data_IF_671920827498
#
_entry.id   IF_671920827498
#
_cell.length_a   1.000
_cell.length_b   1.000
_cell.length_c   1.000
_cell.angle_alpha   90.00
_cell.angle_beta   90.00
_cell.angle_gamma   90.00
#
_symmetry.space_group_name_H-M   'P 1'
#
loop_
_entity.id
_entity.type
_entity.pdbx_description
1 polymer ?
#
# COMPACT_ATOMS: atom_id res chain seq x y z
N UNK A 1 23.65 -6.09 -13.80
CA UNK A 1 22.60 -7.02 -13.41
C UNK A 1 21.87 -6.73 -11.69
N UNK A 2 20.71 -5.91 -11.58
CA UNK A 2 20.40 -4.99 -10.97
C UNK A 2 19.81 -6.03 -9.87
N UNK A 3 19.93 -5.39 -8.32
CA UNK A 3 19.95 -6.57 -7.31
C UNK A 3 18.78 -7.25 -6.95
N UNK A 4 17.70 -6.59 -7.35
CA UNK A 4 16.45 -7.21 -7.91
C UNK A 4 16.05 -7.94 -8.89
N UNK A 5 17.06 -8.48 -9.84
CA UNK A 5 17.04 -9.66 -11.01
C UNK A 5 17.30 -10.75 -10.39
N UNK A 6 18.00 -11.32 -9.12
CA UNK A 6 18.27 -12.26 -8.94
C UNK A 6 17.62 -12.62 -7.60
N UNK A 7 16.40 -11.89 -6.60
CA UNK A 7 15.82 -11.86 -5.98
C UNK A 7 14.94 -13.29 -5.71
N UNK A 8 13.86 -13.57 -4.95
CA UNK A 8 12.71 -14.05 -5.14
C UNK A 8 11.88 -13.96 -5.86
N UNK A 9 11.64 -12.76 -6.28
CA UNK A 9 10.85 -11.84 -7.29
C UNK A 9 10.51 -13.02 -8.19
N UNK A 10 11.88 -13.23 -8.94
CA UNK A 10 12.14 -14.12 -10.52
C UNK A 10 11.19 -15.10 -10.12
N UNK A 11 11.15 -16.06 -8.97
CA UNK A 11 10.38 -16.98 -8.84
C UNK A 11 9.00 -16.86 -8.57
N UNK A 12 8.49 -15.37 -8.24
CA UNK A 12 7.43 -14.96 -8.26
C UNK A 12 6.59 -14.98 -9.02
N UNK A 13 7.80 -14.30 -10.00
CA UNK A 13 6.88 -13.81 -11.59
C UNK A 13 6.40 -15.21 -12.16
N UNK A 14 7.07 -16.41 -12.36
CA UNK A 14 7.39 -17.23 -12.90
C UNK A 14 6.06 -17.89 -12.28
N UNK A 15 6.02 -17.96 -11.57
CA UNK A 15 5.03 -18.25 -10.27
C UNK A 15 3.52 -18.31 -11.07
N UNK A 16 3.63 -17.01 -11.11
CA UNK A 16 2.17 -15.56 -11.39
C UNK A 16 2.34 -15.69 -13.03
N UNK A 17 3.09 -16.11 -14.23
CA UNK A 17 2.65 -16.50 -15.56
C UNK A 17 2.04 -17.80 -15.65
N UNK A 18 2.74 -18.69 -14.65
CA UNK A 18 2.22 -20.46 -14.57
C UNK A 18 0.30 -20.07 -14.05
N UNK A 19 0.28 -19.38 -12.84
CA UNK A 19 -1.03 -19.33 -12.48
C UNK A 19 -2.36 -18.87 -13.75
N UNK A 20 -1.76 -17.38 -14.77
CA UNK A 20 -2.15 -16.52 -15.24
C UNK A 20 -2.85 -17.35 -16.57
N UNK A 21 -1.29 -19.05 -16.98
CA UNK A 21 -1.40 -19.03 -18.07
C UNK A 21 -2.57 -20.46 -17.78
N UNK A 22 -2.85 -21.14 -17.09
CA UNK A 22 -3.96 -21.83 -16.57
C UNK A 22 -5.51 -20.48 -16.25
N UNK A 23 -5.04 -20.07 -16.31
CA UNK A 23 -6.88 -18.91 -15.56
C UNK A 23 -6.87 -18.67 -17.40
N UNK A 24 -6.09 -18.19 -17.94
CA UNK A 24 -6.67 -18.21 -19.51
C UNK A 24 -6.77 -19.35 -20.37
N UNK A 25 -6.51 -20.57 -20.09
CA UNK A 25 -6.48 -22.16 -20.55
C UNK A 25 -8.26 -22.46 -19.96
N UNK A 26 -8.72 -21.73 -19.50
CA UNK A 26 -9.90 -21.87 -18.32
C UNK A 26 -11.14 -20.97 -18.41
N UNK A 27 -10.24 -19.82 -19.27
CA UNK A 27 -11.69 -18.56 -19.48
C UNK A 27 -11.44 -18.27 -20.96
N UNK A 28 -12.18 -18.24 -21.55
CA UNK A 28 -11.78 -18.00 -22.90
C UNK A 28 -12.75 -16.17 -23.20
N UNK A 29 -12.57 -15.47 -21.89
CA UNK A 29 -13.15 -14.03 -22.10
C UNK A 29 -11.94 -13.30 -21.23
N UNK A 30 -12.17 -12.17 -22.09
CA UNK A 30 -10.79 -11.44 -21.78
C UNK A 30 -10.05 -10.63 -21.06
N UNK A 31 -9.42 -9.22 -21.30
CA UNK A 31 -7.94 -9.09 -20.04
C UNK A 31 -8.90 -9.15 -18.46
N UNK A 32 -7.33 -10.44 -18.14
CA UNK A 32 -7.41 -10.18 -16.65
C UNK A 32 -8.03 -9.65 -15.84
N UNK A 33 -9.32 -9.86 -15.03
CA UNK A 33 -10.03 -9.14 -14.65
C UNK A 33 -9.27 -8.69 -13.10
N UNK A 34 -9.02 -7.56 -12.19
CA UNK A 34 -8.70 -7.39 -10.97
C UNK A 34 -8.26 -8.26 -10.12
N UNK A 35 -10.00 -8.99 -9.88
CA UNK A 35 -9.73 -10.58 -9.29
C UNK A 35 -9.31 -11.37 -9.27
N UNK A 36 -9.15 -11.58 -10.82
CA UNK A 36 -8.13 -12.89 -10.98
C UNK A 36 -6.45 -12.12 -10.90
N UNK A 37 -6.46 -10.74 -11.13
CA UNK A 37 -5.00 -10.79 -10.91
C UNK A 37 -4.56 -10.93 -9.12
N UNK A 38 -5.27 -10.43 -8.64
CA UNK A 38 -5.48 -10.58 -7.21
C UNK A 38 -4.69 -11.87 -6.57
N UNK A 39 -5.97 -12.80 -7.11
CA UNK A 39 -5.93 -14.05 -6.95
C UNK A 39 -4.16 -15.01 -7.18
N UNK A 40 -4.09 -14.53 -8.75
CA UNK A 40 -2.82 -15.21 -9.30
C UNK A 40 -1.50 -14.75 -8.54
N UNK A 41 -1.59 -13.77 -7.82
CA UNK A 41 -0.82 -12.55 -7.03
C UNK A 41 -0.58 -13.52 -5.94
N UNK A 42 -1.75 -13.31 -5.43
CA UNK A 42 -1.50 -13.89 -3.95
C UNK A 42 -1.17 -15.72 -3.88
N UNK A 43 -1.29 -16.46 -4.87
CA UNK A 43 -1.00 -17.95 -5.01
C UNK A 43 0.46 -18.02 -5.56
N UNK A 44 1.05 -16.74 -6.15
CA UNK A 44 2.36 -16.73 -6.75
C UNK A 44 3.35 -16.31 -5.62
N UNK A 45 2.72 -15.11 -5.13
CA UNK A 45 3.56 -14.88 -3.84
C UNK A 45 3.68 -15.75 -2.34
N UNK A 46 2.82 -16.88 -2.63
CA UNK A 46 3.20 -18.64 -1.73
C UNK A 46 4.29 -19.12 -1.84
N UNK A 47 3.97 -19.35 -3.76
CA UNK A 47 5.55 -20.35 -4.23
C UNK A 47 6.69 -19.84 -4.16
N UNK A 48 6.64 -17.90 -4.27
CA UNK A 48 7.79 -17.38 -4.83
C UNK A 48 8.64 -17.32 -3.80
N UNK A 49 7.88 -16.92 -2.35
CA UNK A 49 8.40 -16.13 -1.44
C UNK A 49 8.65 -17.16 -0.51
N UNK A 50 9.20 -18.17 -0.86
CA UNK A 50 9.51 -19.12 -0.23
C UNK A 50 11.28 -18.71 1.09
N UNK A 51 11.44 -19.60 1.80
CA UNK A 51 12.31 -19.72 2.77
C UNK A 51 13.73 -19.86 1.04
N UNK A 52 13.40 -21.27 0.54
CA UNK A 52 14.15 -21.90 -0.14
C UNK A 52 14.57 -20.59 -1.94
N UNK A 53 13.92 -20.06 -1.86
CA UNK A 53 13.78 -19.07 -3.04
C UNK A 53 14.41 -17.72 -2.46
N UNK A 54 14.40 -17.15 -0.95
CA UNK A 54 14.86 -16.01 -0.62
C UNK A 54 16.45 -16.56 -0.54
N UNK A 55 17.03 -17.10 0.28
CA UNK A 55 18.20 -17.33 0.96
C UNK A 55 19.31 -17.66 -0.33
N UNK A 56 19.04 -18.47 -1.68
CA UNK A 56 19.74 -18.34 -2.47
C UNK A 56 19.74 -17.50 -3.21
N UNK A 57 18.76 -16.50 -3.81
CA UNK A 57 18.54 -15.51 -4.57
C UNK A 57 19.37 -14.35 -3.93
N UNK A 58 19.22 -13.95 -2.32
CA UNK A 58 19.96 -12.85 -1.50
C UNK A 58 21.64 -13.40 -1.84
N UNK A 59 21.81 -14.58 -2.17
CA UNK A 59 23.33 -15.39 -1.66
C UNK A 59 23.78 -15.36 -3.13
N UNK A 60 23.40 -15.97 -4.06
CA UNK A 60 23.78 -15.16 -5.55
C UNK A 60 23.88 -13.88 -5.60
N UNK A 61 23.01 -12.80 -5.45
CA UNK A 61 23.38 -11.37 -5.64
C UNK A 61 24.56 -10.97 -4.72
N UNK A 62 25.09 -11.59 -3.89
CA UNK A 62 25.92 -11.02 -3.34
C UNK A 62 25.48 -10.10 -1.82
N UNK A 63 24.19 -9.90 -1.72
CA UNK A 63 23.00 -9.65 -1.42
C UNK A 63 22.98 -10.16 0.44
N UNK A 64 22.98 -10.99 0.21
CA UNK A 64 22.84 -11.99 1.82
C UNK A 64 23.79 -11.03 2.76
N UNK A 65 23.45 -10.67 3.88
CA UNK A 65 24.27 -10.42 5.04
C UNK A 65 24.63 -11.63 5.72
N UNK A 66 25.46 -12.05 5.35
CA UNK A 66 26.31 -12.78 6.03
C UNK A 66 26.73 -12.65 8.00
N UNK A 67 26.51 -11.13 7.88
CA UNK A 67 26.87 -10.71 9.69
C UNK A 67 26.06 -9.36 9.42
N UNK A 68 25.13 -9.67 10.00
CA UNK A 68 23.91 -8.24 10.57
C UNK A 68 24.88 -7.27 11.16
N UNK A 69 25.71 -7.54 11.96
CA UNK A 69 26.83 -6.49 12.59
C UNK A 69 27.68 -5.49 11.23
N UNK A 70 27.68 -6.45 10.09
CA UNK A 70 28.86 -5.87 8.76
C UNK A 70 27.87 -5.08 7.84
N UNK A 71 26.64 -5.08 8.22
CA UNK A 71 25.29 -4.55 7.22
C UNK A 71 25.05 -3.25 8.24
N UNK A 72 25.13 -3.55 9.61
CA UNK A 72 24.78 -1.89 10.28
C UNK A 72 26.27 -1.49 10.83
N UNK A 73 26.75 -1.71 10.13
CA UNK A 73 28.15 -0.65 10.14
C UNK A 73 28.60 0.14 8.52
N UNK A 74 27.71 -0.59 7.71
CA UNK A 74 28.11 0.16 6.15
C UNK A 74 27.90 1.70 6.36
N UNK A 75 28.92 2.69 5.76
CA UNK A 75 28.87 4.21 5.99
C UNK A 75 28.17 4.69 5.39
N UNK A 76 27.60 3.93 4.48
CA UNK A 76 26.20 4.60 3.79
C UNK A 76 24.65 4.27 4.63
N UNK A 77 24.90 3.59 5.42
CA UNK A 77 23.52 3.20 5.66
C UNK A 77 23.84 4.05 7.22
N UNK A 78 25.01 4.47 7.52
CA UNK A 78 25.24 5.21 8.61
C UNK A 78 25.98 6.86 8.42
N UNK A 79 25.69 7.32 7.69
CA UNK A 79 25.65 8.32 7.25
C UNK A 79 24.96 9.28 7.95
N UNK A 80 25.86 9.78 9.41
CA UNK A 80 25.65 10.40 10.73
C UNK A 80 24.52 11.16 10.54
N UNK A 81 23.21 10.90 11.81
CA UNK A 81 22.28 11.92 11.74
C UNK A 81 22.38 13.03 11.83
N UNK A 82 23.69 13.28 11.75
CA UNK A 82 24.52 15.08 11.93
C UNK A 82 23.99 15.58 10.46
N UNK A 83 23.94 15.01 9.74
CA UNK A 83 23.62 16.17 8.15
C UNK A 83 21.95 15.52 7.65
N UNK A 84 21.60 14.77 8.20
CA UNK A 84 20.29 14.48 7.74
C UNK A 84 19.57 16.16 8.27
N UNK A 85 19.36 17.14 7.30
CA UNK A 85 18.31 18.48 8.04
C UNK A 85 16.96 17.77 8.35
N UNK A 86 17.31 18.13 9.71
CA UNK A 86 16.06 17.96 11.25
C UNK A 86 14.85 18.11 10.35
N UNK A 87 13.95 17.57 10.10
CA UNK A 87 12.62 17.68 9.54
C UNK A 87 12.31 18.84 10.01
N UNK A 88 12.48 20.29 9.67
CA UNK A 88 11.77 21.39 10.61
C UNK A 88 10.78 21.03 11.47
N UNK A 89 11.31 21.37 12.74
CA UNK A 89 10.09 21.32 13.29
C UNK A 89 8.64 21.82 13.19
N UNK A 90 7.46 20.87 12.66
CA UNK A 90 5.96 21.03 12.35
C UNK A 90 6.09 22.50 13.07
N UNK A 91 5.60 23.58 12.02
CA UNK A 91 5.10 24.66 12.47
C UNK A 91 3.72 24.99 13.30
N UNK A 92 3.88 25.24 14.44
CA UNK A 92 2.57 25.14 15.31
C UNK A 92 1.45 25.49 14.83
N UNK A 93 0.91 24.42 15.48
CA UNK A 93 -0.40 24.06 14.93
C UNK A 93 -1.03 25.54 15.16
N UNK A 94 -1.06 26.88 14.83
CA UNK A 94 -1.47 27.96 14.58
C UNK A 94 -2.83 27.95 13.74
N UNK A 95 -3.64 27.36 14.55
CA UNK A 95 -4.96 26.84 13.79
C UNK A 95 -5.44 27.64 13.13
N UNK A 96 -4.71 27.51 11.57
CA UNK A 96 -5.36 28.56 10.59
C UNK A 96 -6.63 28.48 10.37
N UNK A 97 -7.86 29.44 10.36
CA UNK A 97 -9.41 29.76 10.89
C UNK A 97 -10.25 29.04 9.84
N UNK A 98 -9.42 27.82 9.09
CA UNK A 98 -10.17 27.22 8.05
C UNK A 98 -10.20 25.58 8.00
N UNK A 99 -9.43 24.92 8.75
CA UNK A 99 -9.48 23.42 8.69
C UNK A 99 -9.96 23.20 9.94
N UNK A 100 -11.01 22.04 9.66
CA UNK A 100 -11.90 21.72 10.43
C UNK A 100 -11.04 20.78 11.29
N UNK A 101 -11.14 20.30 12.45
CA UNK A 101 -10.08 19.46 13.03
C UNK A 101 -11.06 18.12 13.30
N UNK A 102 -12.18 18.55 13.59
CA UNK A 102 -13.90 17.69 13.82
C UNK A 102 -14.59 17.77 12.60
N UNK A 103 -15.36 16.56 12.58
CA UNK A 103 -16.52 16.47 11.28
C UNK A 103 -17.29 16.96 11.96
N UNK A 104 -17.90 17.45 13.11
CA UNK A 104 -18.94 18.86 13.47
C UNK A 104 -18.90 19.47 13.40
N UNK A 105 -17.51 20.39 13.37
CA UNK A 105 -16.74 21.39 12.61
C UNK A 105 -17.55 21.76 11.21
N UNK A 106 -17.24 20.82 10.53
CA UNK A 106 -17.74 20.94 9.12
C UNK A 106 -19.45 21.14 8.99
N UNK A 107 -20.15 20.67 10.00
CA UNK A 107 -21.53 20.74 10.02
C UNK A 107 -21.73 22.24 10.61
N UNK A 108 -21.12 22.63 11.52
CA UNK A 108 -21.40 24.26 11.68
C UNK A 108 -21.12 24.87 10.84
N UNK A 109 -19.78 24.79 10.15
CA UNK A 109 -19.34 25.76 9.13
C UNK A 109 -20.37 25.80 8.06
N UNK A 110 -21.48 25.36 7.85
CA UNK A 110 -22.64 25.02 7.11
C UNK A 110 -21.72 24.68 5.59
N UNK A 111 -20.41 24.53 5.22
CA UNK A 111 -20.09 24.50 3.93
C UNK A 111 -20.42 23.63 2.68
N UNK A 112 -21.40 23.92 1.81
CA UNK A 112 -21.61 23.54 1.18
C UNK A 112 -23.17 23.03 1.32
N UNK A 113 -23.84 23.40 2.14
CA UNK A 113 -25.45 23.00 2.31
C UNK A 113 -25.97 23.76 1.45
N UNK A 114 -26.29 23.27 0.30
CA UNK A 114 -27.80 23.96 -0.72
C UNK A 114 -28.79 23.92 0.33
N UNK A 115 -29.67 24.42 -0.11
CA UNK A 115 -31.03 24.48 0.84
C UNK A 115 -32.40 22.96 0.22
N UNK A 116 -31.88 22.98 -0.84
CA UNK A 116 -32.42 21.54 -1.96
C UNK A 116 -31.80 20.42 -1.30
N UNK A 117 -30.50 20.41 -0.97
CA UNK A 117 -29.47 19.19 -0.42
C UNK A 117 -30.07 18.85 0.82
N UNK A 118 -30.28 19.93 2.04
CA UNK A 118 -30.46 19.83 3.19
C UNK A 118 -32.27 19.23 3.56
N UNK A 119 -32.78 19.76 2.61
CA UNK A 119 -34.62 19.20 2.94
C UNK A 119 -34.41 17.49 2.80
N UNK A 120 -34.00 17.46 1.53
CA UNK A 120 -33.67 15.73 1.05
C UNK A 120 -33.52 15.19 2.68
N UNK A 121 -31.75 15.24 2.97
CA UNK A 121 -31.71 14.73 4.27
C UNK A 121 -32.06 14.75 5.66
N UNK A 122 -32.89 15.83 5.51
CA UNK A 122 -34.27 16.08 6.50
C UNK A 122 -35.26 15.32 6.49
N UNK A 123 -35.37 15.00 5.08
CA UNK A 123 -36.88 14.07 4.75
C UNK A 123 -36.28 12.26 4.58
N UNK A 124 -35.28 12.23 4.25
CA UNK A 124 -34.39 10.66 4.55
C UNK A 124 -34.38 10.77 6.14
N UNK A 125 -33.71 11.08 6.92
CA UNK A 125 -33.70 11.18 8.37
C UNK A 125 -34.79 10.94 8.97
N UNK A 126 -35.89 11.53 8.59
CA UNK A 126 -37.11 11.81 9.63
C UNK A 126 -38.19 10.33 9.11
N UNK A 127 -37.85 10.10 7.53
CA UNK A 127 -38.02 8.68 7.17
C UNK A 127 -37.45 7.43 8.34
N UNK A 128 -36.20 7.66 8.30
CA UNK A 128 -35.85 6.38 9.16
C UNK A 128 -35.86 6.18 10.58
N UNK A 129 -36.89 7.57 11.19
CA UNK A 129 -37.06 7.34 12.62
C UNK A 129 -38.24 7.01 12.28
N UNK A 130 -38.96 7.02 11.24
CA UNK A 130 -40.73 6.93 11.61
C UNK A 130 -40.52 5.26 11.58
N UNK A 131 -39.76 4.31 11.15
CA UNK A 131 -39.67 2.81 10.66
C UNK A 131 -39.00 2.29 12.22
N UNK A 132 -38.96 2.50 13.29
CA UNK A 132 -39.08 1.99 14.69
C UNK A 132 -39.96 2.41 15.26
#
# INVERSE_FOLDING_TARGET
MQPLDNSPYNATEAAYKKHLAKLVSITDSAPVDKINFIRCYAAAREEGLTKKNIEPGFRVTGNYPLSRRKYLIHPEIHQDKEDRQKTPEAPEANSEPGTPSISRQIRDMGIGRSSSTERKFQKAARACVQLE
#
